data_IF_602817454528
#
_entry.id   IF_602817454528
#
_cell.length_a   1.000
_cell.length_b   1.000
_cell.length_c   1.000
_cell.angle_alpha   90.00
_cell.angle_beta   90.00
_cell.angle_gamma   90.00
#
_symmetry.space_group_name_H-M   'P 1'
#
loop_
_entity.id
_entity.type
_entity.pdbx_description
1 polymer ?
#
# COMPACT_ATOMS: atom_id res chain seq x y z
N UNK A 1 -11.45 -17.32 -14.81
CA UNK A 1 -10.40 -16.69 -15.32
C UNK A 1 -9.14 -16.17 -14.29
N UNK A 2 -8.20 -16.22 -14.05
CA UNK A 2 -7.39 -15.86 -13.46
C UNK A 2 -6.96 -13.78 -13.48
N UNK A 3 -6.69 -12.82 -12.49
CA UNK A 3 -6.05 -11.77 -12.33
C UNK A 3 -5.71 -11.20 -11.60
N UNK A 4 -4.21 -10.61 -11.85
CA UNK A 4 -3.70 -10.31 -11.10
C UNK A 4 -2.98 -9.29 -11.05
N UNK A 5 -2.43 -8.69 -10.31
CA UNK A 5 -1.91 -7.13 -10.14
C UNK A 5 -0.38 -7.64 -10.43
N UNK A 6 -0.04 -6.97 -11.10
CA UNK A 6 1.54 -7.12 -11.29
C UNK A 6 2.93 -5.90 -10.76
N UNK A 7 2.17 -4.79 -10.26
CA UNK A 7 2.51 -3.41 -10.38
C UNK A 7 2.82 -2.86 -8.52
N UNK A 8 2.01 -3.91 -7.76
CA UNK A 8 1.80 -4.07 -6.37
C UNK A 8 3.19 -4.75 -5.77
N UNK A 9 3.00 -5.62 -5.12
CA UNK A 9 4.15 -5.92 -4.72
C UNK A 9 4.57 -7.36 -5.33
N UNK A 10 4.52 -7.55 -6.49
CA UNK A 10 4.38 -8.73 -7.79
C UNK A 10 6.21 -9.00 -7.82
N UNK A 11 6.23 -10.62 -6.92
CA UNK A 11 7.65 -11.22 -7.25
C UNK A 11 7.25 -12.10 -7.85
N UNK A 12 8.86 -12.84 -8.76
CA UNK A 12 8.47 -14.31 -9.19
C UNK A 12 9.94 -14.94 -9.78
N UNK A 13 9.92 -16.28 -9.70
CA UNK A 13 10.93 -16.69 -9.69
C UNK A 13 10.64 -17.78 -10.78
N UNK A 14 11.76 -18.68 -11.37
CA UNK A 14 11.16 -19.65 -12.15
C UNK A 14 12.22 -20.58 -11.63
N UNK A 15 11.15 -21.87 -11.25
CA UNK A 15 11.59 -22.88 -10.97
C UNK A 15 11.31 -24.15 -12.18
N UNK A 16 11.66 -24.46 -12.84
CA UNK A 16 11.09 -25.54 -14.46
C UNK A 16 10.51 -26.58 -13.71
N UNK A 17 9.55 -27.16 -14.35
CA UNK A 17 8.97 -26.60 -14.93
C UNK A 17 7.58 -25.63 -14.54
N UNK A 18 7.87 -24.67 -13.42
CA UNK A 18 7.04 -24.04 -12.80
C UNK A 18 7.37 -22.34 -13.12
N UNK A 19 6.23 -21.62 -13.34
CA UNK A 19 6.90 -20.41 -13.01
C UNK A 19 6.33 -19.95 -11.42
N UNK A 20 6.74 -19.51 -10.51
CA UNK A 20 6.14 -19.26 -9.10
C UNK A 20 6.28 -17.57 -9.81
N UNK A 21 5.37 -17.39 -8.78
CA UNK A 21 4.88 -16.07 -7.97
C UNK A 21 4.20 -15.37 -6.89
N UNK A 22 4.69 -14.45 -6.24
CA UNK A 22 3.91 -13.80 -4.97
C UNK A 22 2.60 -12.68 -5.64
N UNK A 23 1.68 -12.83 -4.78
CA UNK A 23 0.98 -12.10 -5.41
C UNK A 23 1.02 -10.59 -4.66
N UNK A 24 0.19 -9.41 -4.73
CA UNK A 24 -0.09 -8.47 -3.38
C UNK A 24 -0.74 -9.28 -2.04
N UNK A 25 -1.28 -10.15 -1.84
CA UNK A 25 -1.84 -10.97 -0.55
C UNK A 25 -0.59 -11.44 -0.23
N UNK A 26 0.28 -11.92 -0.83
CA UNK A 26 1.70 -12.32 -0.41
C UNK A 26 1.49 -14.03 -0.75
N UNK A 27 0.52 -14.54 -0.91
CA UNK A 27 0.30 -15.90 -1.68
C UNK A 27 1.20 -16.42 -2.64
N UNK A 28 1.78 -17.17 -2.62
CA UNK A 28 2.43 -17.83 -3.46
C UNK A 28 1.90 -19.11 -4.40
N UNK A 29 2.09 -18.84 -5.06
CA UNK A 29 1.47 -18.97 -6.35
C UNK A 29 2.39 -19.82 -8.16
N UNK A 30 1.86 -21.34 -7.97
CA UNK A 30 2.87 -21.67 -9.11
C UNK A 30 1.57 -22.34 -10.69
N UNK A 31 2.27 -21.36 -11.96
CA UNK A 31 1.93 -21.81 -12.90
C UNK A 31 2.96 -22.84 -13.62
N UNK A 32 2.02 -24.17 -13.95
CA UNK A 32 2.85 -25.14 -14.81
C UNK A 32 3.11 -24.62 -16.48
N UNK A 33 3.74 -25.34 -16.76
CA UNK A 33 4.05 -24.92 -18.47
C UNK A 33 4.11 -26.41 -18.96
N UNK A 34 3.42 -26.83 -19.98
CA UNK A 34 3.82 -28.20 -20.88
C UNK A 34 5.03 -27.60 -21.49
N UNK A 35 5.72 -26.66 -22.75
CA UNK A 35 6.90 -25.94 -22.59
C UNK A 35 7.54 -25.18 -21.98
N UNK A 36 8.76 -25.45 -22.11
CA UNK A 36 9.99 -24.72 -21.76
C UNK A 36 10.26 -23.01 -21.87
N UNK A 37 9.58 -23.45 -23.31
CA UNK A 37 9.70 -21.87 -23.85
C UNK A 37 8.85 -21.15 -23.83
N UNK A 38 7.14 -21.23 -23.53
CA UNK A 38 6.33 -20.50 -22.85
C UNK A 38 6.69 -20.55 -21.54
N UNK A 39 7.19 -20.71 -20.74
CA UNK A 39 7.63 -20.39 -19.53
C UNK A 39 8.74 -19.18 -19.57
N UNK A 40 9.54 -19.38 -20.00
CA UNK A 40 11.01 -18.39 -20.40
C UNK A 40 9.79 -17.28 -21.13
N UNK A 41 8.81 -17.13 -22.00
CA UNK A 41 8.72 -16.15 -22.58
C UNK A 41 7.64 -15.05 -21.62
N UNK A 42 7.11 -15.86 -20.73
CA UNK A 42 6.12 -15.12 -19.51
C UNK A 42 7.21 -14.60 -18.75
N UNK A 43 8.01 -15.23 -18.36
CA UNK A 43 8.91 -14.29 -17.49
C UNK A 43 9.73 -13.26 -17.71
N UNK A 44 10.03 -13.53 -19.02
CA UNK A 44 10.70 -12.42 -19.91
C UNK A 44 9.29 -11.13 -20.18
N UNK A 45 8.34 -11.58 -20.38
CA UNK A 45 7.14 -10.93 -19.85
C UNK A 45 6.86 -9.91 -18.64
N UNK A 46 6.67 -11.00 -17.72
CA UNK A 46 7.01 -10.25 -16.52
C UNK A 46 8.46 -9.14 -15.82
N UNK A 47 8.82 -9.59 -16.46
CA UNK A 47 10.35 -8.41 -16.02
C UNK A 47 9.99 -7.41 -17.06
N UNK A 48 9.92 -7.79 -18.15
CA UNK A 48 9.49 -6.57 -19.08
C UNK A 48 8.42 -5.48 -18.49
N UNK A 49 7.44 -5.80 -18.34
CA UNK A 49 6.49 -5.19 -17.38
C UNK A 49 6.67 -4.27 -16.16
N UNK A 50 7.05 -5.20 -15.52
CA UNK A 50 7.99 -4.40 -14.05
C UNK A 50 8.81 -3.47 -14.07
N UNK A 51 9.65 -3.51 -15.16
CA UNK A 51 10.46 -2.69 -15.55
C UNK A 51 10.16 -1.34 -15.93
N UNK A 52 8.92 -1.46 -17.00
CA UNK A 52 8.55 -0.56 -17.84
C UNK A 52 7.78 0.33 -16.69
N UNK A 53 7.34 -0.21 -16.05
CA UNK A 53 6.38 0.52 -14.72
C UNK A 53 6.84 0.76 -13.28
N UNK A 54 8.49 0.29 -12.99
CA UNK A 54 8.71 0.97 -11.84
C UNK A 54 9.62 2.15 -11.64
N UNK A 55 9.78 2.65 -12.84
CA UNK A 55 9.98 3.77 -12.94
C UNK A 55 9.00 5.23 -13.22
N UNK A 56 8.15 5.47 -12.62
CA UNK A 56 7.04 6.28 -12.76
C UNK A 56 7.92 7.12 -11.59
N UNK A 57 8.35 7.87 -11.57
CA UNK A 57 8.68 8.96 -10.20
C UNK A 57 7.30 9.27 -9.84
N UNK A 58 6.84 9.38 -8.35
CA UNK A 58 6.01 10.07 -8.12
C UNK A 58 5.98 11.37 -8.28
N UNK A 59 5.05 12.37 -8.87
CA UNK A 59 5.17 13.49 -9.50
C UNK A 59 5.90 14.24 -8.47
N UNK A 60 7.04 14.97 -8.42
CA UNK A 60 7.91 16.16 -8.33
C UNK A 60 6.73 16.82 -7.35
N UNK A 61 6.73 16.79 -5.72
CA UNK A 61 6.29 17.53 -5.00
C UNK A 61 6.65 19.43 -5.68
N UNK A 62 5.10 19.64 -5.96
CA UNK A 62 5.29 21.19 -6.79
C UNK A 62 5.72 22.23 -5.67
N UNK A 63 6.82 22.65 -5.51
CA UNK A 63 7.01 23.55 -4.71
C UNK A 63 6.33 24.71 -5.45
N UNK A 64 4.74 24.98 -4.39
CA UNK A 64 4.07 26.41 -3.89
C UNK A 64 4.74 27.15 -3.52
N UNK A 65 5.74 28.02 -4.51
CA UNK A 65 6.46 29.10 -4.53
C UNK A 65 5.90 30.15 -4.57
N UNK A 66 4.67 30.04 -3.87
CA UNK A 66 3.65 31.36 -3.94
C UNK A 66 4.74 32.79 -3.85
N UNK A 67 4.90 33.36 -4.63
CA UNK A 67 5.43 34.67 -4.28
C UNK A 67 4.79 35.61 -3.36
N UNK A 68 5.20 35.84 -2.06
CA UNK A 68 4.87 36.62 -1.01
C UNK A 68 5.18 38.65 -1.62
N UNK A 69 4.70 38.99 -2.54
CA UNK A 69 4.70 40.03 -2.72
C UNK A 69 4.50 41.26 -1.57
N UNK A 70 5.57 41.48 -1.58
CA UNK A 70 6.07 43.38 -0.30
C UNK A 70 4.74 44.26 -0.67
N UNK A 71 4.08 44.22 0.44
CA UNK A 71 3.54 45.66 0.47
C UNK A 71 2.86 45.91 2.37
N UNK A 72 3.35 47.37 1.68
CA UNK A 72 4.17 47.85 3.35
C UNK A 72 2.98 48.43 4.40
N UNK A 73 3.80 48.17 6.06
CA UNK A 73 3.29 49.05 6.86
C UNK A 73 2.02 48.98 7.94
N UNK A 74 2.32 49.33 9.15
CA UNK A 74 1.52 49.87 10.24
C UNK A 74 0.39 48.54 10.92
N UNK A 75 -0.15 48.92 12.26
CA UNK A 75 0.63 49.37 13.43
C UNK A 75 0.77 48.65 14.15
N UNK A 76 1.33 49.28 15.40
CA UNK A 76 1.61 48.88 16.70
C UNK A 76 0.42 49.06 17.80
N UNK A 77 -0.47 48.00 18.51
CA UNK A 77 -0.76 48.28 19.81
C UNK A 77 -1.98 46.96 19.96
N UNK A 78 -1.51 46.22 21.17
CA UNK A 78 -1.89 46.36 22.64
C UNK A 78 -3.36 45.77 22.98
N UNK A 79 -3.36 44.36 23.53
CA UNK A 79 -4.16 44.54 24.74
C UNK A 79 -4.06 42.96 25.29
N UNK A 80 -3.92 42.59 26.28
CA UNK A 80 -3.70 41.60 27.21
C UNK A 80 -5.35 40.72 27.70
N UNK A 81 -5.47 39.58 27.48
CA UNK A 81 -6.04 38.54 28.72
C UNK A 81 -5.81 37.01 28.74
N UNK A 82 -4.67 36.51 29.36
CA UNK A 82 -5.22 35.79 30.98
C UNK A 82 -6.55 34.92 30.57
N UNK A 83 -6.12 33.40 31.10
CA UNK A 83 -7.02 32.57 30.93
C UNK A 83 -5.85 30.97 30.79
N UNK A 84 -5.83 30.30 31.97
CA UNK A 84 -5.66 28.97 32.02
C UNK A 84 -6.42 27.39 32.52
N UNK A 85 -6.22 26.57 31.52
CA UNK A 85 -6.19 25.10 32.37
C UNK A 85 -6.45 23.96 31.56
N UNK A 86 -5.96 23.02 32.20
CA UNK A 86 -5.42 22.04 30.99
C UNK A 86 -6.67 20.67 31.78
N UNK A 87 -6.36 19.14 31.80
CA UNK A 87 -7.19 18.28 30.89
C UNK A 87 -8.08 17.15 31.58
N UNK A 88 -7.96 15.62 31.58
CA UNK A 88 -9.34 15.17 31.30
C UNK A 88 -9.37 14.04 32.51
N UNK A 89 -10.38 13.48 32.54
CA UNK A 89 -9.98 11.58 31.97
C UNK A 89 -11.29 10.38 31.68
N UNK A 90 -10.79 10.10 30.86
CA UNK A 90 -11.48 8.27 30.57
C UNK A 90 -12.87 7.42 31.32
N UNK A 91 -13.07 6.31 30.68
CA UNK A 91 -13.49 5.24 30.73
C UNK A 91 -14.97 5.01 29.82
N UNK A 92 -15.09 3.54 29.13
CA UNK A 92 -15.50 2.59 29.88
C UNK A 92 -16.09 1.29 28.83
N UNK A 93 -15.21 0.57 28.84
CA UNK A 93 -16.08 -1.29 28.68
C UNK A 93 -16.30 -1.31 27.21
N UNK A 94 -15.69 -2.62 26.77
CA UNK A 94 -16.29 -4.13 25.96
C UNK A 94 -17.41 -4.17 25.83
N UNK A 95 -17.65 -4.39 25.10
CA UNK A 95 -18.88 -5.62 24.19
C UNK A 95 -18.44 -5.85 22.84
N UNK A 96 -19.15 -7.01 22.29
CA UNK A 96 -19.61 -8.07 22.71
C UNK A 96 -19.02 -9.37 22.12
N UNK A 97 -19.00 -10.49 22.26
CA UNK A 97 -18.46 -11.94 21.29
C UNK A 97 -19.95 -12.52 20.98
N UNK A 98 -19.84 -13.03 19.39
CA UNK A 98 -20.24 -14.55 19.06
C UNK A 98 -19.52 -15.56 18.72
N UNK A 99 -19.84 -16.28 20.03
CA UNK A 99 -19.62 -17.81 20.25
C UNK A 99 -20.55 -18.65 18.71
N UNK A 100 -19.81 -19.08 18.22
CA UNK A 100 -20.40 -20.45 17.36
C UNK A 100 -19.54 -21.28 17.20
N UNK A 101 -19.16 -22.13 17.95
CA UNK A 101 -19.89 -23.17 17.78
C UNK A 101 -18.92 -24.15 16.32
N UNK A 102 -17.78 -24.30 16.68
CA UNK A 102 -16.98 -25.67 15.95
C UNK A 102 -17.05 -26.65 16.93
N UNK A 103 -18.06 -27.70 16.72
CA UNK A 103 -18.34 -28.99 16.95
C UNK A 103 -19.13 -29.32 15.79
N UNK A 104 -18.28 -30.37 15.59
CA UNK A 104 -18.74 -32.03 14.69
C UNK A 104 -18.17 -32.01 13.18
N UNK A 105 -16.79 -32.24 13.15
CA UNK A 105 -16.06 -32.80 12.09
C UNK A 105 -15.11 -33.86 11.79
N UNK A 106 -15.33 -34.89 13.37
CA UNK A 106 -14.49 -35.98 12.89
C UNK A 106 -15.22 -37.28 13.74
N UNK A 107 -16.53 -38.24 12.84
CA UNK A 107 -16.61 -39.26 13.53
C UNK A 107 -16.50 -40.32 12.56
#
# INVERSE_FOLDING_TARGET
NLVEDLLSDFEYELQPPYLLYRNAAQEVNGIWFYNQQDCDAVANLFGRILNAYARVPPKAKVPSTKSEFEELEAVPTSAAIDGPLEPPPASTLISDTPDESLANYFG
#
